data_IF_275299998317
#
_entry.id   IF_275299998317
#
_cell.length_a   1.000
_cell.length_b   1.000
_cell.length_c   1.000
_cell.angle_alpha   90.00
_cell.angle_beta   90.00
_cell.angle_gamma   90.00
#
_symmetry.space_group_name_H-M   'P 1'
#
loop_
_entity.id
_entity.type
_entity.pdbx_description
1 polymer ?
#
# COMPACT_ATOMS: atom_id res chain seq x y z
N UNK A 1 20.51 -70.66 -21.07
CA UNK A 1 21.40 -69.09 -21.30
C UNK A 1 20.06 -68.35 -20.51
N UNK A 2 20.15 -67.70 -19.53
CA UNK A 2 19.56 -66.88 -18.99
C UNK A 2 20.08 -65.46 -19.25
N UNK A 3 19.12 -64.62 -19.96
CA UNK A 3 18.85 -63.30 -20.57
C UNK A 3 18.91 -62.45 -19.07
N UNK A 4 19.89 -61.63 -18.44
CA UNK A 4 19.72 -60.63 -17.72
C UNK A 4 19.51 -59.46 -18.07
N UNK A 5 17.59 -59.34 -17.65
CA UNK A 5 17.42 -57.35 -18.05
C UNK A 5 18.36 -56.80 -16.80
N UNK A 6 19.25 -55.94 -17.54
CA UNK A 6 18.87 -54.99 -16.67
C UNK A 6 18.73 -53.56 -16.94
N UNK A 7 17.46 -53.65 -16.14
CA UNK A 7 16.80 -52.05 -15.42
C UNK A 7 16.91 -50.74 -15.15
N UNK A 8 17.42 -50.24 -15.93
CA UNK A 8 18.09 -48.90 -15.55
C UNK A 8 17.04 -47.91 -15.41
N UNK A 9 17.05 -47.73 -14.05
CA UNK A 9 16.53 -46.93 -13.53
C UNK A 9 16.39 -45.29 -13.58
N UNK A 10 15.94 -44.56 -14.40
CA UNK A 10 16.75 -42.91 -14.56
C UNK A 10 15.82 -42.03 -14.05
N UNK A 11 16.58 -41.83 -12.62
CA UNK A 11 16.14 -40.79 -11.63
C UNK A 11 16.12 -39.43 -12.16
N UNK A 12 15.32 -38.79 -12.58
CA UNK A 12 14.91 -37.58 -13.25
C UNK A 12 15.00 -36.92 -12.22
N UNK A 13 16.25 -35.86 -11.59
CA UNK A 13 15.76 -35.13 -10.52
C UNK A 13 15.02 -33.72 -10.96
N UNK A 14 14.06 -33.50 -10.63
CA UNK A 14 12.99 -32.28 -10.53
C UNK A 14 13.72 -31.47 -9.68
N UNK A 15 14.73 -30.89 -10.08
CA UNK A 15 14.71 -29.71 -9.11
C UNK A 15 13.56 -29.06 -8.78
N UNK A 16 12.94 -29.02 -7.85
CA UNK A 16 11.86 -27.74 -7.44
C UNK A 16 12.47 -26.81 -6.84
N UNK A 17 12.59 -25.51 -7.83
CA UNK A 17 12.96 -24.85 -7.24
C UNK A 17 11.80 -23.78 -6.02
N UNK A 18 12.14 -24.05 -4.71
CA UNK A 18 11.40 -23.39 -4.07
C UNK A 18 11.51 -22.14 -4.00
N UNK A 19 10.56 -21.28 -4.43
CA UNK A 19 10.71 -20.01 -4.03
C UNK A 19 10.36 -19.74 -2.97
N UNK A 20 12.01 -19.25 -2.33
CA UNK A 20 11.52 -18.94 -0.74
C UNK A 20 10.80 -17.56 -1.27
N UNK A 21 9.55 -17.02 -0.79
CA UNK A 21 9.05 -15.84 -0.74
C UNK A 21 10.42 -14.71 -0.01
N UNK A 22 11.14 -13.87 -0.59
CA UNK A 22 11.88 -13.13 -0.16
C UNK A 22 11.23 -11.88 1.13
N UNK A 23 11.94 -12.74 2.19
CA UNK A 23 11.42 -11.65 3.70
C UNK A 23 11.75 -10.92 3.55
N UNK A 24 10.27 -9.61 3.48
CA UNK A 24 10.85 -8.14 3.59
C UNK A 24 11.45 -7.76 4.73
N UNK A 25 12.77 -7.27 4.50
CA UNK A 25 13.87 -7.07 5.49
C UNK A 25 13.39 -6.39 6.91
N UNK A 26 13.70 -6.51 7.82
CA UNK A 26 12.94 -5.99 9.28
C UNK A 26 13.97 -4.16 9.00
N UNK A 27 13.25 -3.58 9.94
CA UNK A 27 12.87 -1.94 9.47
C UNK A 27 12.92 -1.51 8.01
N UNK A 28 13.08 -2.56 6.83
CA UNK A 28 12.19 -1.31 5.83
C UNK A 28 11.32 -0.61 5.83
N UNK A 29 10.17 -0.62 6.22
CA UNK A 29 8.87 -0.16 6.46
C UNK A 29 9.03 0.90 8.13
N UNK A 30 8.84 2.33 7.53
CA UNK A 30 8.45 2.80 9.43
C UNK A 30 7.19 2.78 9.04
N UNK A 31 6.58 3.64 10.56
CA UNK A 31 5.22 3.34 10.89
C UNK A 31 4.72 4.67 10.00
N UNK A 32 3.63 4.88 9.50
CA UNK A 32 3.70 6.05 8.61
C UNK A 32 2.87 7.31 8.98
N UNK A 33 2.43 7.00 11.10
CA UNK A 33 2.40 8.01 11.91
C UNK A 33 3.66 8.73 13.08
N UNK A 34 3.65 9.76 12.96
CA UNK A 34 4.72 9.83 14.03
C UNK A 34 3.80 9.76 15.53
N UNK A 35 3.03 9.20 15.87
CA UNK A 35 2.68 8.95 17.30
C UNK A 35 2.51 7.41 17.56
N UNK A 36 2.18 7.19 18.69
CA UNK A 36 2.37 5.81 19.33
C UNK A 36 1.39 5.22 18.89
N UNK A 37 1.39 4.31 17.63
CA UNK A 37 0.59 3.38 17.31
C UNK A 37 -0.48 2.12 18.15
N UNK A 38 -1.58 3.08 17.70
CA UNK A 38 -2.93 2.09 18.58
C UNK A 38 -3.83 1.46 17.41
N UNK A 39 -4.41 0.53 17.32
CA UNK A 39 -5.07 -0.21 16.28
C UNK A 39 -6.69 0.30 16.57
N UNK A 40 -7.35 0.88 15.42
CA UNK A 40 -9.27 0.37 15.61
C UNK A 40 -9.54 -0.60 15.28
N UNK A 41 -9.13 -1.17 13.52
CA UNK A 41 -9.14 -2.43 12.86
C UNK A 41 -7.96 -3.22 12.25
N UNK A 42 -7.80 -4.36 12.75
CA UNK A 42 -7.31 -5.80 12.16
C UNK A 42 -7.13 -6.05 10.97
N UNK A 43 -6.18 -6.31 10.21
CA UNK A 43 -5.87 -7.25 9.13
C UNK A 43 -6.54 -7.90 9.26
N UNK A 44 -7.15 -8.65 8.05
CA UNK A 44 -8.07 -9.85 7.73
C UNK A 44 -9.32 -9.67 8.72
N UNK A 45 -9.68 -8.35 9.48
CA UNK A 45 -10.90 -8.75 10.32
C UNK A 45 -12.07 -8.70 9.24
N UNK A 46 -13.02 -9.35 10.09
CA UNK A 46 -14.54 -9.64 8.90
C UNK A 46 -15.28 -7.80 9.26
N UNK A 47 -15.56 -7.99 7.67
CA UNK A 47 -16.41 -6.20 7.51
C UNK A 47 -17.41 -6.64 7.28
N UNK A 48 -18.61 -6.16 6.77
CA UNK A 48 -20.12 -6.39 6.33
C UNK A 48 -20.28 -7.04 5.17
N UNK A 49 -18.60 -7.08 3.96
CA UNK A 49 -18.98 -7.22 2.69
C UNK A 49 -17.33 -8.01 2.16
N UNK A 50 -16.22 -7.66 2.80
CA UNK A 50 -15.12 -8.11 2.97
C UNK A 50 -14.39 -8.26 4.05
N UNK A 51 -13.16 -8.58 3.64
CA UNK A 51 -11.90 -8.64 4.70
C UNK A 51 -11.35 -7.64 4.93
N UNK A 52 -10.75 -6.94 5.98
CA UNK A 52 -10.16 -5.51 6.10
C UNK A 52 -8.70 -6.18 5.40
N UNK A 53 -8.71 -5.06 4.48
CA UNK A 53 -7.46 -5.25 4.05
C UNK A 53 -6.10 -4.44 4.38
N UNK A 54 -6.47 -4.01 5.66
CA UNK A 54 -5.23 -2.57 5.96
C UNK A 54 -5.06 -2.94 7.62
N UNK A 55 -4.59 -2.46 7.97
CA UNK A 55 -4.76 -1.62 9.64
C UNK A 55 -5.50 -0.16 9.87
N UNK A 56 -6.04 0.08 10.59
CA UNK A 56 -7.08 1.20 11.14
C UNK A 56 -6.15 1.82 12.12
N UNK A 57 -5.33 2.52 12.00
CA UNK A 57 -4.24 3.48 13.20
C UNK A 57 -5.15 4.77 13.44
N UNK A 58 -5.73 4.28 15.02
CA UNK A 58 -6.40 5.68 15.39
C UNK A 58 -5.27 7.21 15.76
N UNK A 59 -6.03 8.08 15.44
CA UNK A 59 -5.92 9.46 15.21
C UNK A 59 -6.07 10.28 16.58
N UNK A 60 -6.33 9.57 17.63
CA UNK A 60 -6.55 10.43 18.54
C UNK A 60 -7.84 10.54 18.73
N UNK A 61 -8.87 10.94 17.59
CA UNK A 61 -10.44 10.96 17.32
C UNK A 61 -9.28 12.50 16.83
N UNK A 62 -8.43 12.93 16.32
CA UNK A 62 -8.32 13.96 15.39
C UNK A 62 -7.93 13.53 13.72
N UNK A 63 -8.38 14.94 13.15
CA UNK A 63 -7.75 14.69 12.05
C UNK A 63 -5.92 15.42 12.04
N UNK A 64 -5.62 15.64 11.03
CA UNK A 64 -4.55 16.78 10.40
C UNK A 64 -2.99 16.26 11.04
N UNK A 65 -3.22 15.20 11.62
CA UNK A 65 -1.64 13.94 11.97
C UNK A 65 -0.81 13.87 10.39
N UNK A 66 0.68 14.73 10.62
CA UNK A 66 1.26 13.99 9.23
C UNK A 66 1.49 12.89 8.87
N UNK A 67 1.31 12.40 7.72
CA UNK A 67 1.36 10.95 7.89
C UNK A 67 2.79 10.85 6.36
N UNK A 68 3.74 9.88 7.18
CA UNK A 68 4.88 9.69 6.18
C UNK A 68 5.05 8.74 5.44
N UNK A 69 5.64 8.86 4.62
CA UNK A 69 6.24 7.75 3.15
C UNK A 69 6.71 6.71 4.56
N UNK A 70 6.25 5.57 4.00
CA UNK A 70 6.48 4.30 5.44
C UNK A 70 8.05 3.99 4.60
N UNK A 71 8.67 4.05 2.91
CA UNK A 71 9.66 3.79 2.63
C UNK A 71 10.01 4.91 1.56
N UNK A 72 11.18 4.20 0.92
CA UNK A 72 11.54 4.92 -0.08
C UNK A 72 10.70 4.35 -1.30
N UNK A 73 10.30 5.32 -2.27
CA UNK A 73 9.39 4.95 -3.81
C UNK A 73 9.31 6.26 -4.70
N UNK A 74 7.95 5.50 -5.27
CA UNK A 74 7.32 6.76 -6.00
C UNK A 74 6.08 6.81 -5.99
N UNK A 75 4.71 7.97 -6.15
CA UNK A 75 3.40 7.58 -6.08
C UNK A 75 2.95 7.13 -7.44
N UNK A 76 2.66 5.54 -7.41
CA UNK A 76 2.10 5.16 -8.40
C UNK A 76 0.08 5.15 -8.71
N UNK A 77 0.09 5.84 -7.70
CA UNK A 77 -1.79 6.01 -7.99
C UNK A 77 -2.18 7.09 -6.66
N UNK A 78 -3.08 8.13 -7.52
CA UNK A 78 -3.61 8.91 -5.89
C UNK A 78 -5.34 8.91 -7.13
N UNK A 79 -6.22 8.62 -5.84
CA UNK A 79 -7.24 8.50 -5.92
C UNK A 79 -7.99 9.43 -4.91
N UNK A 80 -9.07 10.09 -5.98
CA UNK A 80 -10.31 10.95 -4.92
C UNK A 80 -11.87 9.93 -5.06
N UNK A 81 -12.22 9.87 -4.53
CA UNK A 81 -13.78 10.01 -4.04
C UNK A 81 -14.37 10.11 -2.85
N UNK A 82 -15.55 10.16 -2.92
CA UNK A 82 -16.59 10.59 -1.75
C UNK A 82 -16.86 9.60 -0.74
N UNK A 83 -16.31 7.85 -1.58
CA UNK A 83 -16.49 6.55 -0.87
C UNK A 83 -15.12 5.57 -0.73
N UNK A 84 -15.89 4.80 -0.08
CA UNK A 84 -14.81 3.80 0.23
C UNK A 84 -13.15 4.85 0.92
N UNK A 85 -12.43 4.35 0.24
CA UNK A 85 -10.93 4.79 0.87
C UNK A 85 -10.42 6.56 0.79
N UNK A 86 -11.61 6.87 -0.02
CA UNK A 86 -11.62 8.54 0.26
C UNK A 86 -10.39 9.44 -0.29
N UNK A 87 -9.81 10.13 -0.13
CA UNK A 87 -8.49 10.71 -0.28
C UNK A 87 -7.15 9.65 -0.47
N UNK A 88 -6.59 8.92 -1.37
CA UNK A 88 -5.75 8.16 -1.13
C UNK A 88 -4.74 8.23 -1.73
N UNK A 89 -3.53 7.77 -1.17
CA UNK A 89 -2.16 7.52 -2.29
C UNK A 89 -1.56 5.99 -1.68
N UNK A 90 -1.11 5.97 -3.21
CA UNK A 90 -0.49 4.23 -3.50
C UNK A 90 0.81 4.67 -3.58
N UNK A 91 2.11 3.91 -2.83
CA UNK A 91 3.44 4.02 -3.26
C UNK A 91 4.38 2.81 -3.46
N UNK A 92 4.50 2.87 -4.21
CA UNK A 92 5.59 1.74 -5.12
C UNK A 92 6.67 1.43 -4.46
N UNK A 93 7.00 1.14 -4.20
CA UNK A 93 8.56 0.79 -3.38
C UNK A 93 9.73 -0.52 -4.49
N UNK A 94 10.67 -0.34 -4.45
CA UNK A 94 11.93 -1.07 -4.82
C UNK A 94 11.66 -2.68 -4.05
N UNK A 95 11.29 -3.11 -3.49
CA UNK A 95 11.24 -4.37 -3.30
C UNK A 95 9.86 -5.35 -3.90
N UNK A 96 9.08 -4.62 -4.08
CA UNK A 96 7.99 -4.94 -5.64
C UNK A 96 6.46 -5.30 -4.33
N UNK A 97 6.65 -4.33 -3.41
CA UNK A 97 5.65 -3.90 -2.03
C UNK A 97 4.85 -2.55 -2.36
N UNK A 98 3.75 -2.40 -2.52
CA UNK A 98 3.01 -0.78 -2.68
C UNK A 98 2.02 -0.81 -1.30
N UNK A 99 2.50 0.33 -0.63
CA UNK A 99 1.92 1.14 0.42
C UNK A 99 0.76 1.75 0.24
N UNK A 100 -0.35 1.54 0.94
CA UNK A 100 -1.69 2.64 0.62
C UNK A 100 -1.99 3.51 1.87
N UNK A 101 -2.54 4.83 1.40
CA UNK A 101 -2.43 5.78 2.47
C UNK A 101 -4.29 6.12 2.17
N UNK A 102 -5.02 5.92 3.15
CA UNK A 102 -6.24 6.21 2.93
C UNK A 102 -7.28 7.56 3.82
N UNK A 103 -8.25 7.97 3.71
CA UNK A 103 -8.86 8.57 4.54
C UNK A 103 -8.23 9.19 4.67
N UNK A 104 -7.50 10.24 3.85
CA UNK A 104 -6.66 11.48 4.11
C UNK A 104 -7.51 12.82 4.03
N UNK A 105 -6.87 13.22 5.03
CA UNK A 105 -7.73 15.00 5.13
C UNK A 105 -7.43 15.76 3.48
N UNK A 106 -5.71 15.81 3.38
CA UNK A 106 -4.97 16.79 2.27
C UNK A 106 -3.61 15.98 2.21
N UNK A 107 -3.58 16.21 1.05
CA UNK A 107 -2.12 15.80 0.10
C UNK A 107 -0.64 17.47 0.43
N UNK A 108 0.54 16.52 0.73
CA UNK A 108 1.59 17.38 1.09
C UNK A 108 2.54 17.48 -0.20
N UNK A 109 2.91 18.16 -0.17
CA UNK A 109 4.45 18.74 -0.74
C UNK A 109 4.25 18.94 -2.19
N UNK A 110 4.46 18.35 -3.16
CA UNK A 110 4.69 17.96 -5.07
C UNK A 110 2.73 17.32 -5.01
N UNK A 111 2.98 16.35 -4.63
CA UNK A 111 1.21 15.80 -4.28
C UNK A 111 0.33 16.54 -4.48
N UNK A 112 0.41 17.02 -3.49
CA UNK A 112 -0.80 18.68 -3.29
C UNK A 112 -0.72 19.34 -4.29
N UNK A 113 0.45 19.99 -5.02
CA UNK A 113 0.59 20.94 -5.60
C UNK A 113 0.44 19.84 -7.54
N UNK A 114 -0.27 18.75 -7.52
CA UNK A 114 -0.13 18.28 -8.69
C UNK A 114 -1.56 18.01 -8.58
N UNK A 115 -2.27 17.42 -7.75
CA UNK A 115 -3.39 17.19 -6.91
C UNK A 115 -4.67 18.61 -7.49
N UNK A 116 -4.09 19.45 -7.08
CA UNK A 116 -4.61 20.92 -6.86
C UNK A 116 -4.52 21.09 -8.59
N UNK A 117 -3.43 21.12 -9.05
CA UNK A 117 -3.55 21.73 -10.76
C UNK A 117 -4.16 20.59 -11.71
N UNK A 118 -4.35 19.84 -11.28
CA UNK A 118 -5.39 17.97 -11.77
C UNK A 118 -6.63 18.96 -12.01
N UNK A 119 -7.10 18.72 -10.75
CA UNK A 119 -8.55 19.31 -10.24
C UNK A 119 -8.95 20.34 -11.14
N UNK A 120 -8.18 21.56 -11.15
CA UNK A 120 -8.49 23.20 -11.90
C UNK A 120 -8.40 22.68 -13.55
N UNK A 121 -7.92 21.58 -13.46
CA UNK A 121 -7.24 21.89 -15.15
C UNK A 121 -8.61 20.84 -16.36
N UNK A 122 -9.42 19.99 -15.37
CA UNK A 122 -10.16 18.91 -15.64
C UNK A 122 -11.32 19.49 -15.15
N UNK A 123 -11.38 20.32 -14.22
CA UNK A 123 -13.07 20.62 -13.51
C UNK A 123 -13.39 19.80 -12.95
N UNK A 124 -13.00 18.23 -12.39
CA UNK A 124 -13.12 17.24 -12.09
C UNK A 124 -12.82 16.96 -10.03
N UNK A 125 -13.66 17.21 -9.19
CA UNK A 125 -13.28 16.93 -7.97
C UNK A 125 -12.87 15.68 -7.67
N UNK A 126 -13.38 14.49 -7.92
CA UNK A 126 -12.96 12.87 -8.74
C UNK A 126 -12.36 12.69 -9.23
N UNK A 127 -11.43 12.02 -9.14
CA UNK A 127 -10.62 11.04 -10.43
C UNK A 127 -9.45 9.78 -9.69
N UNK A 128 -9.11 9.34 -10.73
CA UNK A 128 -8.61 7.65 -10.01
C UNK A 128 -7.48 8.57 -11.45
N UNK A 129 -5.91 8.41 -10.99
CA UNK A 129 -4.61 8.84 -11.89
C UNK A 129 -3.75 7.74 -11.18
N UNK A 130 -3.08 7.47 -12.26
CA UNK A 130 -1.69 6.80 -12.69
C UNK A 130 -0.86 7.77 -13.08
N UNK A 131 -0.03 7.86 -12.42
CA UNK A 131 1.55 8.74 -13.14
C UNK A 131 2.60 7.94 -13.59
N UNK A 132 3.41 8.36 -14.44
CA UNK A 132 4.92 7.17 -14.78
C UNK A 132 5.70 7.29 -13.63
N UNK A 133 5.98 5.97 -13.55
CA UNK A 133 6.98 5.41 -12.39
C UNK A 133 7.87 7.09 -11.95
N UNK A 134 8.47 7.95 -12.41
CA UNK A 134 9.42 8.88 -12.58
C UNK A 134 9.06 10.00 -12.12
N UNK A 135 7.90 10.55 -12.04
CA UNK A 135 7.22 11.89 -11.84
C UNK A 135 7.20 12.62 -10.18
N UNK A 136 6.73 11.58 -9.19
CA UNK A 136 6.47 11.41 -8.07
C UNK A 136 7.37 10.70 -7.03
N UNK A 137 8.78 10.64 -7.00
CA UNK A 137 9.69 10.18 -5.95
C UNK A 137 9.28 10.68 -4.83
N UNK A 138 9.35 9.65 -3.89
CA UNK A 138 9.50 9.81 -2.32
C UNK A 138 10.35 9.06 -1.38
N UNK A 139 10.94 9.71 -0.16
CA UNK A 139 11.84 9.12 0.22
C UNK A 139 11.25 8.72 1.93
N UNK A 140 11.57 7.32 2.20
CA UNK A 140 11.13 6.85 3.57
C UNK A 140 11.31 8.42 4.57
N UNK A 141 10.05 8.72 5.38
CA UNK A 141 10.19 9.75 6.32
C UNK A 141 9.66 11.07 5.40
N UNK A 142 9.29 10.99 4.21
CA UNK A 142 8.60 12.57 3.90
C UNK A 142 7.32 12.63 4.31
N UNK A 143 7.06 13.81 4.63
CA UNK A 143 5.44 14.11 4.93
C UNK A 143 4.72 14.27 3.77
N UNK A 144 3.92 12.97 3.31
CA UNK A 144 2.93 12.85 2.04
C UNK A 144 1.93 13.65 2.39
N UNK A 145 0.60 13.60 3.33
CA UNK A 145 -0.51 13.79 3.22
C UNK A 145 -0.51 13.95 5.30
N UNK A 146 -1.65 14.84 5.22
CA UNK A 146 -2.65 14.57 6.59
C UNK A 146 -3.33 13.85 6.86
N UNK A 147 -3.06 13.00 8.00
CA UNK A 147 -4.93 11.92 8.58
C UNK A 147 -5.70 13.00 7.85
N UNK A 148 -7.12 12.52 8.17
CA UNK A 148 -8.21 12.79 8.10
C UNK A 148 -9.53 11.49 7.83
N UNK A 149 -10.63 11.95 7.75
CA UNK A 149 -11.72 11.20 7.61
C UNK A 149 -12.49 11.19 6.41
N UNK A 150 -11.79 10.87 5.46
CA UNK A 150 -12.41 11.22 4.15
C UNK A 150 -13.15 9.77 3.46
N UNK A 151 -13.79 9.70 2.86
CA UNK A 151 -15.02 7.96 2.35
C UNK A 151 -15.68 7.94 3.20
N UNK A 152 -15.54 6.20 3.13
CA UNK A 152 -16.24 5.31 3.80
C UNK A 152 -16.02 5.22 5.67
N UNK A 153 -14.79 6.43 5.82
CA UNK A 153 -14.80 6.58 7.26
C UNK A 153 -16.01 6.51 8.85
N UNK A 154 -16.01 6.04 9.78
CA UNK A 154 -16.58 6.39 10.52
C UNK A 154 -15.90 7.12 11.35
N UNK A 155 -14.77 7.62 11.81
CA UNK A 155 -14.20 8.72 12.50
C UNK A 155 -12.69 8.90 12.31
N UNK A 156 -12.09 10.06 12.00
CA UNK A 156 -10.70 10.44 12.11
C UNK A 156 -9.65 8.85 12.18
N UNK A 157 -8.76 7.96 11.65
CA UNK A 157 -8.04 7.35 11.24
C UNK A 157 -7.18 7.16 9.94
N UNK A 158 -6.05 6.83 10.23
CA UNK A 158 -5.27 6.14 9.12
C UNK A 158 -6.02 4.92 8.61
N UNK A 159 -6.23 4.75 7.41
CA UNK A 159 -5.88 3.37 7.26
C UNK A 159 -4.74 2.90 6.02
N UNK A 160 -3.86 1.89 6.43
CA UNK A 160 -2.81 1.87 6.23
C UNK A 160 -2.99 0.29 5.81
N UNK A 161 -2.31 -0.01 4.70
CA UNK A 161 -1.96 -1.16 3.86
C UNK A 161 -0.68 -1.09 3.24
N UNK A 162 0.10 -3.09 3.22
CA UNK A 162 1.05 -3.31 2.34
C UNK A 162 0.03 -4.09 1.56
N UNK A 163 0.86 -3.92 -0.08
CA UNK A 163 0.44 -4.74 -0.80
C UNK A 163 1.87 -5.56 -1.43
N UNK A 164 1.13 -6.53 -2.25
CA UNK A 164 1.93 -7.43 -3.26
C UNK A 164 1.37 -6.23 -4.22
N UNK A 165 3.16 -5.58 -5.08
CA UNK A 165 2.63 -4.66 -6.60
C UNK A 165 1.80 -5.53 -7.79
N UNK A 166 2.38 -6.45 -7.85
CA UNK A 166 1.78 -7.53 -9.33
C UNK A 166 -0.10 -7.61 -8.76
N UNK A 167 0.06 -8.33 -7.64
CA UNK A 167 -1.15 -8.86 -7.73
C UNK A 167 -2.43 -7.78 -6.82
N UNK A 168 -2.17 -6.93 -6.49
CA UNK A 168 -2.22 -5.80 -5.59
C UNK A 168 -3.28 -6.51 -4.65
N UNK A 169 -2.77 -7.71 -4.15
CA UNK A 169 -3.29 -8.22 -2.61
C UNK A 169 -2.76 -7.70 -1.62
N UNK A 170 -3.20 -7.42 -0.29
CA UNK A 170 -2.77 -7.42 0.71
C UNK A 170 -2.20 -8.61 1.32
N UNK A 171 -0.83 -8.46 1.91
CA UNK A 171 -0.25 -8.75 2.34
C UNK A 171 0.28 -8.91 3.94
#
# INVERSE_FOLDING_TARGET
MIKKIIFTLFIIATSLKTFSQDSIPKNYFRSPLGIPLFLAGNFGELRSNHFHGGLDMKTQGKEGFNIYAAADGFVSRIKISPWGYGKTIYIDHPNGTTTVYAHLQQYKGDIATFVKNYQYKNEHWEFDWYPVDTLMPVKKGDVIALSGNTGGSGGPHLHFEIRDTKSENPI
#
